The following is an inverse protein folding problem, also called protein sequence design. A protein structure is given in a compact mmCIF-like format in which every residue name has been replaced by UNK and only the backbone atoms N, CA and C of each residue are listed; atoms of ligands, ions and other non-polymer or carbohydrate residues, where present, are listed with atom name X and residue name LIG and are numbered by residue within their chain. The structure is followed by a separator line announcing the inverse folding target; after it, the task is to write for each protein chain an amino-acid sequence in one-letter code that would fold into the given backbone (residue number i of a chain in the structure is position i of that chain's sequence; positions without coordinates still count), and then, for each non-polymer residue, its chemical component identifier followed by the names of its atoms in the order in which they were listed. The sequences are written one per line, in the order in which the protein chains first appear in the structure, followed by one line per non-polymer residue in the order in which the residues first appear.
data_IF_288780149510
#
_entry.id   IF_288780149510
#
_cell.length_a   1.000
_cell.length_b   1.000
_cell.length_c   1.000
_cell.angle_alpha   90.00
_cell.angle_beta   90.00
_cell.angle_gamma   90.00
#
_symmetry.space_group_name_H-M   'P 1'
#
loop_
_entity.id
_entity.type
_entity.pdbx_description
1 polymer ?
#
# COMPACT_ATOMS: atom_id res chain seq x y z
N UNK A 1 13.19 -9.93 1.32
CA UNK A 1 12.29 -9.11 1.00
C UNK A 1 12.30 -7.72 1.97
N UNK A 2 12.57 -6.46 1.50
CA UNK A 2 12.93 -5.50 1.59
C UNK A 2 11.91 -4.99 3.26
N UNK A 3 12.58 -3.86 4.00
CA UNK A 3 11.94 -3.83 5.46
C UNK A 3 10.52 -3.21 5.13
N UNK A 4 8.98 -3.18 5.52
CA UNK A 4 8.02 -2.07 5.27
C UNK A 4 8.56 -1.15 5.25
N UNK A 5 9.31 -0.23 6.31
CA UNK A 5 9.49 0.93 6.19
C UNK A 5 10.46 1.37 4.61
N UNK A 6 11.16 0.59 4.52
CA UNK A 6 12.33 0.57 2.85
C UNK A 6 10.78 1.08 1.33
N UNK A 7 9.62 0.09 1.39
CA UNK A 7 8.93 -0.53 0.66
C UNK A 7 7.82 0.63 0.84
N UNK A 8 7.15 1.26 1.80
CA UNK A 8 6.21 2.55 2.18
C UNK A 8 7.27 3.48 1.68
N UNK A 9 8.60 3.53 1.66
CA UNK A 9 9.48 5.14 1.37
C UNK A 9 9.45 4.69 -0.24
N UNK A 10 10.41 3.86 -1.04
CA UNK A 10 9.64 3.32 -2.23
C UNK A 10 8.17 3.93 -2.76
N UNK A 11 7.45 3.34 -2.37
CA UNK A 11 5.58 3.36 -2.87
C UNK A 11 5.89 5.22 -2.65
N UNK A 12 6.06 5.70 -1.70
CA UNK A 12 5.89 7.22 -2.01
C UNK A 12 6.79 7.88 -3.01
N UNK A 13 8.28 8.06 -3.06
CA UNK A 13 8.89 8.00 -3.99
C UNK A 13 8.39 7.63 -5.21
N UNK A 14 7.64 6.32 -5.26
CA UNK A 14 6.73 6.44 -6.90
C UNK A 14 5.45 7.60 -7.06
N UNK A 15 4.89 7.09 -6.24
CA UNK A 15 4.09 8.37 -6.25
C UNK A 15 4.52 9.97 -6.68
N UNK A 16 5.26 10.14 -5.87
CA UNK A 16 5.90 11.94 -5.87
C UNK A 16 6.17 11.53 -7.60
N UNK A 17 7.04 10.79 -8.02
CA UNK A 17 7.61 10.93 -9.46
C UNK A 17 6.62 10.93 -10.50
N UNK A 18 5.63 10.19 -10.25
CA UNK A 18 4.63 9.83 -11.30
C UNK A 18 3.38 11.13 -10.76
N UNK A 19 3.77 12.27 -10.33
CA UNK A 19 2.85 13.40 -9.93
C UNK A 19 1.82 12.78 -9.80
N UNK A 20 1.03 11.77 -8.73
CA UNK A 20 0.17 11.26 -7.64
C UNK A 20 -0.14 12.16 -6.58
N UNK A 21 0.81 12.24 -5.89
CA UNK A 21 1.30 13.09 -4.46
C UNK A 21 2.32 13.77 -4.69
N UNK A 22 2.12 15.29 -4.05
CA UNK A 22 2.81 16.00 -4.14
C UNK A 22 4.10 15.80 -3.48
N UNK A 23 5.60 16.37 -3.91
CA UNK A 23 6.87 15.98 -3.75
C UNK A 23 6.79 16.22 -1.76
N UNK A 24 6.97 15.22 -0.94
CA UNK A 24 7.53 15.67 0.15
C UNK A 24 8.62 16.39 0.53
N UNK A 25 8.94 17.08 1.77
CA UNK A 25 10.05 17.97 2.22
C UNK A 25 9.81 17.32 3.29
N UNK A 26 9.48 16.35 3.87
CA UNK A 26 9.22 15.88 5.52
C UNK A 26 10.60 14.83 5.11
N UNK A 27 11.63 14.85 6.28
CA UNK A 27 13.02 13.81 6.34
C UNK A 27 11.68 12.29 7.08
N UNK A 28 11.36 11.76 5.97
CA UNK A 28 10.55 10.37 6.17
C UNK A 28 11.74 9.33 6.75
N UNK A 29 13.22 9.54 6.43
CA UNK A 29 13.79 8.47 7.54
C UNK A 29 13.62 8.59 8.76
N UNK A 30 13.44 9.37 9.18
CA UNK A 30 12.97 9.33 10.69
C UNK A 30 11.78 8.72 11.38
N UNK A 31 11.21 8.53 10.22
CA UNK A 31 9.92 8.41 10.45
C UNK A 31 9.91 6.28 10.60
N UNK A 32 9.00 6.29 12.15
CA UNK A 32 8.64 4.93 12.21
C UNK A 32 7.42 4.56 10.99
N UNK A 33 7.85 3.10 10.69
CA UNK A 33 6.61 2.64 9.93
C UNK A 33 5.61 2.96 10.02
N UNK A 34 4.76 3.26 10.90
CA UNK A 34 3.69 3.53 11.23
C UNK A 34 3.06 5.24 11.11
N UNK A 35 3.79 5.96 11.08
CA UNK A 35 4.29 7.43 10.95
C UNK A 35 4.28 7.39 9.51
N UNK A 36 5.10 6.64 8.79
CA UNK A 36 5.40 6.73 6.97
C UNK A 36 4.07 6.38 6.47
N UNK A 37 3.27 5.38 6.95
CA UNK A 37 2.04 4.64 6.48
C UNK A 37 1.09 6.00 6.30
N UNK A 38 1.12 6.39 7.65
CA UNK A 38 -0.27 7.42 8.16
C UNK A 38 0.22 8.84 7.18
N UNK A 39 1.57 9.35 6.85
CA UNK A 39 1.71 10.29 6.14
C UNK A 39 1.25 10.58 4.61
N UNK A 40 2.09 9.11 4.29
CA UNK A 40 1.24 8.69 3.05
C UNK A 40 0.14 9.28 2.36
N UNK A 41 -0.83 7.99 4.09
CA UNK A 41 -2.47 8.25 3.73
C UNK A 41 -2.77 9.52 3.68
N UNK A 42 -2.43 10.59 4.71
CA UNK A 42 -2.58 11.66 4.86
C UNK A 42 -2.26 12.57 3.71
N UNK A 43 -1.41 12.40 2.73
CA UNK A 43 -1.16 13.32 1.99
C UNK A 43 -2.06 12.92 0.67
N UNK A 44 -2.55 11.83 0.56
CA UNK A 44 -4.14 11.10 -0.28
C UNK A 44 -5.06 11.85 -0.12
N UNK A 45 -5.54 12.31 1.05
CA UNK A 45 -6.63 12.95 1.91
C UNK A 45 -6.33 14.36 1.74
N UNK A 46 -5.40 15.17 1.54
CA UNK A 46 -4.90 16.49 1.60
C UNK A 46 -5.50 16.62 0.17
N UNK A 47 -4.72 15.86 -1.17
CA UNK A 47 -4.80 15.91 -2.29
C UNK A 47 -6.22 15.64 -2.80
N UNK A 48 -6.68 14.96 -2.19
CA UNK A 48 -7.87 13.85 -3.19
C UNK A 48 -9.55 13.74 -1.74
N UNK A 49 -9.66 15.20 -0.78
CA UNK A 49 -10.86 15.11 -0.23
C UNK A 49 -11.90 14.45 -0.56
N UNK A 50 -12.23 14.72 -1.95
CA UNK A 50 -13.32 14.47 -2.84
C UNK A 50 -13.52 12.58 -2.49
N UNK A 51 -12.43 12.24 -2.39
CA UNK A 51 -12.62 10.57 -2.90
C UNK A 51 -12.43 9.81 -1.46
N UNK A 52 -14.13 9.71 -1.07
CA UNK A 52 -14.60 8.87 0.00
C UNK A 52 -13.65 6.95 -0.39
N UNK A 53 -12.84 7.16 1.09
CA UNK A 53 -12.64 5.78 1.07
C UNK A 53 -13.26 4.88 1.54
N UNK A 54 -13.07 3.31 1.17
CA UNK A 54 -13.60 2.19 2.26
C UNK A 54 -12.46 1.83 2.69
N UNK A 55 -12.77 1.41 4.13
CA UNK A 55 -11.94 0.15 5.16
C UNK A 55 -12.25 -1.01 4.72
N UNK A 56 -11.45 -1.55 3.47
CA UNK A 56 -12.33 -3.38 3.14
C UNK A 56 -11.68 -3.94 4.43
N UNK A 57 -10.54 -3.88 4.58
CA UNK A 57 -9.60 -4.89 5.69
C UNK A 57 -10.26 -4.61 6.89
N UNK A 58 -11.20 -3.19 7.71
CA UNK A 58 -12.04 -3.38 8.81
C UNK A 58 -13.20 -4.38 8.42
N UNK A 59 -13.54 -4.83 7.72
CA UNK A 59 -14.74 -5.62 6.94
C UNK A 59 -14.14 -7.50 6.96
N UNK A 60 -13.00 -7.21 6.97
CA UNK A 60 -12.94 -8.26 5.99
C UNK A 60 -11.76 -9.23 7.95
N UNK A 61 -12.47 -10.36 8.42
CA UNK A 61 -12.19 -10.67 9.78
C UNK A 61 -10.46 -10.69 9.82
N UNK A 62 -9.72 -11.26 9.23
CA UNK A 62 -8.27 -11.46 8.82
C UNK A 62 -7.32 -10.12 9.31
N UNK A 63 -7.52 -9.04 9.37
CA UNK A 63 -6.75 -7.90 9.72
C UNK A 63 -7.06 -7.85 11.03
N UNK A 64 -8.22 -8.16 11.80
CA UNK A 64 -9.10 -7.79 13.24
C UNK A 64 -8.25 -9.01 14.32
N UNK A 65 -7.96 -10.02 14.14
CA UNK A 65 -7.06 -10.97 14.76
C UNK A 65 -5.55 -10.72 14.83
N UNK A 66 -5.15 -9.66 14.12
CA UNK A 66 -3.82 -9.26 14.56
C UNK A 66 -2.98 -8.94 15.86
N UNK A 67 -2.48 -9.54 16.66
CA UNK A 67 -2.38 -9.62 17.90
C UNK A 67 -1.14 -8.47 18.01
N UNK A 68 -0.25 -7.86 16.90
CA UNK A 68 0.38 -6.63 16.76
C UNK A 68 -0.72 -5.71 16.71
N UNK A 69 -0.81 -4.52 17.55
CA UNK A 69 -1.64 -3.61 17.18
C UNK A 69 -1.05 -2.58 16.20
N UNK A 70 -0.23 -2.36 16.52
CA UNK A 70 0.63 -1.53 15.76
C UNK A 70 0.72 -2.18 14.22
N UNK A 71 1.05 -2.92 13.73
CA UNK A 71 1.28 -3.68 12.62
C UNK A 71 -0.45 -3.89 11.86
N UNK A 72 -1.12 -3.92 12.93
CA UNK A 72 -2.97 -4.05 12.18
C UNK A 72 -3.17 -2.52 11.98
N UNK A 73 -2.57 -1.97 12.95
CA UNK A 73 -2.98 -0.10 12.12
C UNK A 73 -2.06 0.17 10.71
N UNK A 74 -0.83 -0.32 10.66
CA UNK A 74 -0.36 -0.03 9.45
C UNK A 74 -1.06 -0.73 8.21
N UNK A 75 -1.64 -2.42 8.61
CA UNK A 75 -2.45 -2.51 7.88
C UNK A 75 -3.83 -1.82 7.08
N UNK A 76 -4.50 -1.24 8.31
CA UNK A 76 -5.28 -0.23 8.03
C UNK A 76 -5.12 0.77 7.08
N UNK A 77 -3.91 1.55 7.38
CA UNK A 77 -3.62 2.52 6.68
C UNK A 77 -2.84 2.31 5.38
N UNK A 78 -2.73 1.07 5.37
CA UNK A 78 -2.19 0.08 3.60
C UNK A 78 -3.42 0.15 2.95
N UNK A 79 -4.10 -0.56 3.35
CA UNK A 79 -5.92 -1.05 2.78
C UNK A 79 -6.25 0.36 2.33
N UNK A 80 -6.23 1.50 2.63
CA UNK A 80 -6.54 2.80 2.46
C UNK A 80 -5.77 3.79 1.55
N UNK A 81 -4.45 3.49 1.68
CA UNK A 81 -3.54 3.86 0.06
C UNK A 81 -4.25 3.24 -0.47
N UNK A 82 -4.22 1.61 -0.82
CA UNK A 82 -4.31 0.95 -1.86
C UNK A 82 -5.60 1.46 -2.00
N UNK A 83 -7.00 1.34 -1.53
CA UNK A 83 -8.23 2.01 -2.31
C UNK A 83 -8.17 3.51 -2.70
N UNK A 84 -7.63 3.93 -2.37
CA UNK A 84 -6.59 5.53 -2.98
C UNK A 84 -6.07 5.54 -4.39
N UNK A 85 -5.41 4.03 -4.86
CA UNK A 85 -4.38 3.98 -5.99
C UNK A 85 -5.75 3.05 -6.96
N UNK A 86 -6.39 2.60 -6.61
CA UNK A 86 -7.06 1.98 -7.66
C UNK A 86 -8.57 2.85 -7.89
N UNK A 87 -9.20 3.95 -7.55
CA UNK A 87 -9.86 4.85 -7.47
C UNK A 87 -9.26 6.29 -8.24
N UNK A 88 -7.92 6.02 -8.31
CA UNK A 88 -7.30 7.09 -9.36
C UNK A 88 -6.85 6.63 -10.04
N UNK A 89 -7.48 4.95 -10.29
CA UNK A 89 -6.58 4.19 -11.36
C UNK A 89 -5.30 4.15 -12.11
N UNK A 90 -4.45 4.71 -10.99
CA UNK A 90 -2.94 4.60 -10.76
C UNK A 90 -2.29 3.01 -10.33
N UNK A 91 -3.31 2.22 -9.84
CA UNK A 91 -3.10 0.49 -9.31
C UNK A 91 -4.32 0.31 -10.15
N UNK A 92 -3.67 -1.01 -11.22
CA UNK A 92 -5.10 -1.95 -11.00
C UNK A 92 -5.25 -3.19 -9.94
N UNK A 93 -6.38 -3.68 -9.40
CA UNK A 93 -7.10 -3.97 -8.64
C UNK A 93 -6.44 -5.82 -8.70
N UNK A 94 -7.00 -6.23 -10.13
CA UNK A 94 -6.74 -7.62 -10.28
C UNK A 94 -5.26 -7.87 -10.66
N UNK A 95 -4.43 -6.66 -10.64
CA UNK A 95 -3.07 -6.96 -11.00
C UNK A 95 -2.41 -6.82 -9.49
N UNK A 96 -2.68 -6.27 -8.83
CA UNK A 96 -2.11 -6.00 -7.64
C UNK A 96 -2.46 -7.74 -6.55
N UNK A 97 -3.93 -8.01 -6.70
CA UNK A 97 -4.51 -8.99 -6.14
C UNK A 97 -3.67 -10.09 -6.47
N UNK A 98 -3.80 -10.03 -7.99
CA UNK A 98 -2.89 -11.10 -8.63
C UNK A 98 -1.22 -11.26 -8.30
N UNK A 99 -0.35 -10.76 -8.27
CA UNK A 99 0.59 -10.70 -7.67
C UNK A 99 0.73 -11.06 -6.19
N UNK A 100 0.10 -9.68 -5.14
CA UNK A 100 -0.04 -10.54 -3.87
C UNK A 100 -0.05 -12.37 -4.11
N UNK A 101 -1.22 -12.60 -4.57
CA UNK A 101 -1.59 -14.40 -4.30
C UNK A 101 -0.32 -15.04 -5.10
N UNK A 102 0.41 -14.78 -5.75
CA UNK A 102 2.29 -15.23 -6.00
C UNK A 102 2.78 -14.91 -4.98
N UNK A 103 3.20 -13.94 -4.49
CA UNK A 103 3.90 -14.06 -3.00
C UNK A 103 3.08 -14.85 -2.06
N UNK A 104 2.19 -14.99 -2.00
CA UNK A 104 1.57 -16.12 -0.92
C UNK A 104 1.45 -17.34 -0.71
N UNK A 105 2.10 -18.07 -2.01
CA UNK A 105 1.89 -19.35 -2.89
C UNK A 105 3.42 -19.62 -2.50
N UNK A 106 4.59 -18.58 -2.20
CA UNK A 106 6.08 -18.79 -2.52
C UNK A 106 6.42 -19.48 -1.34
N UNK A 107 6.59 -20.74 -1.16
CA UNK A 107 7.20 -21.32 0.04
C UNK A 107 8.58 -21.11 0.41
N UNK A 108 9.20 -19.73 -0.65
CA UNK A 108 10.20 -19.25 0.27
C UNK A 108 9.88 -18.52 1.46
N UNK A 109 8.36 -17.63 1.66
CA UNK A 109 8.03 -16.76 2.27
C UNK A 109 7.09 -17.46 3.36
N UNK A 110 7.41 -16.85 4.37
CA UNK A 110 6.46 -17.47 5.14
C UNK A 110 5.61 -16.53 5.40
N UNK A 111 3.61 -17.43 5.83
CA UNK A 111 2.78 -16.56 5.84
C UNK A 111 2.23 -15.65 7.06
N UNK A 112 3.43 -14.89 7.11
CA UNK A 112 3.11 -14.05 8.92
C UNK A 112 1.87 -12.62 8.73
N UNK A 113 1.37 -12.43 9.27
CA UNK A 113 1.01 -10.66 9.32
C UNK A 113 1.71 -9.94 9.21
N UNK A 114 2.57 -9.38 9.31
CA UNK A 114 4.20 -8.96 8.42
C UNK A 114 4.27 -8.95 7.73
N UNK A 115 4.21 -10.17 6.37
CA UNK A 115 4.71 -10.57 5.22
C UNK A 115 3.69 -9.89 4.74
N UNK A 116 2.32 -10.39 5.18
CA UNK A 116 1.08 -10.31 4.18
C UNK A 116 1.06 -8.65 3.88
N UNK A 117 1.62 -7.45 5.45
CA UNK A 117 1.22 -5.96 4.94
C UNK A 117 2.70 -5.72 4.01
N UNK A 118 3.72 -6.32 3.77
CA UNK A 118 4.71 -6.15 3.23
C UNK A 118 4.24 -6.19 1.59
N UNK A 119 4.26 -7.95 1.57
CA UNK A 119 3.17 -8.47 0.09
C UNK A 119 2.59 -7.04 -0.48
N UNK A 120 0.90 -6.67 0.64
CA UNK A 120 0.63 -5.69 -0.49
C UNK A 120 1.15 -4.36 -0.76
N UNK A 121 2.24 -3.71 -0.13
CA UNK A 121 2.95 -3.12 -0.65
C UNK A 121 4.16 -3.06 -1.76
N UNK A 122 4.25 -3.72 -1.42
CA UNK A 122 5.38 -4.51 -2.74
C UNK A 122 4.47 -4.79 -4.20
N UNK A 123 2.90 -5.55 -4.07
CA UNK A 123 2.17 -5.38 -5.18
C UNK A 123 1.85 -4.27 -5.58
N UNK A 124 1.00 -3.14 -4.78
CA UNK A 124 1.31 -1.67 -4.92
C UNK A 124 2.79 -1.22 -5.87
N UNK A 125 3.77 -1.15 -5.52
CA UNK A 125 4.72 -1.08 -6.00
C UNK A 125 4.82 -1.42 -7.45
N UNK A 126 4.79 -2.99 -7.34
CA UNK A 126 5.40 -3.79 -8.74
C UNK A 126 3.96 -3.28 -9.76
N UNK A 127 2.78 -3.34 -9.23
CA UNK A 127 1.42 -3.08 -10.25
C UNK A 127 1.11 -2.16 -10.24
N UNK A 128 1.61 -0.99 -9.76
CA UNK A 128 1.06 0.20 -10.15
C UNK A 128 1.63 1.18 -11.57
N UNK A 129 1.05 1.71 -12.04
CA UNK A 129 0.98 2.55 -13.45
C UNK A 129 1.60 1.62 -14.15
N UNK A 130 1.27 0.64 -14.58
CA UNK A 130 1.36 -0.52 -15.86
C UNK A 130 0.57 -0.54 -16.54
N UNK A 131 1.26 0.21 -17.64
CA UNK A 131 0.36 -0.05 -19.23
C UNK A 131 -0.35 -1.58 -19.22
N UNK A 132 -1.81 -1.28 -19.28
CA UNK A 132 -2.18 -2.53 -19.86
C UNK A 132 -2.39 -2.24 -21.78
N UNK A 133 -1.64 -3.61 -22.21
CA UNK A 133 -1.87 -3.05 -23.94
C UNK A 133 -3.24 -3.32 -24.24
N UNK A 134 -3.58 -2.43 -24.67
CA UNK A 134 -5.02 -2.32 -25.62
C UNK A 134 -4.92 -3.60 -26.14
N UNK A 135 -6.20 -5.01 -25.80
CA UNK A 135 -6.92 -5.78 -26.51
C UNK A 135 -7.09 -5.36 -28.12
N UNK A 136 -6.00 -5.56 -28.47
CA UNK A 136 -5.94 -5.95 -30.20
C UNK A 136 -7.29 -6.38 -30.65
#
# INVERSE_FOLDING_TARGET
MNSLHTSLAKLLAKLESKEVLTKSSANIEKFKVEELARYIRDLFVEEYPEIEIRRLLEKVHYANTYEDKVLKEIAFLVDEISEYMFKLEVANRDFVVGYFNTLIIDPKIEPTEYNFVLMEVDSLIENSFVEVPEEE
#
